data_IF_873222431006
#
_entry.id   IF_873222431006
#
_cell.length_a   1.000
_cell.length_b   1.000
_cell.length_c   1.000
_cell.angle_alpha   90.00
_cell.angle_beta   90.00
_cell.angle_gamma   90.00
#
_symmetry.space_group_name_H-M   'P 1'
#
loop_
_entity.id
_entity.type
_entity.pdbx_description
1 polymer ?
#
# COMPACT_ATOMS: atom_id res chain seq x y z
N UNK A 1 27.17 -43.48 56.44
CA UNK A 1 26.97 -42.37 55.88
C UNK A 1 26.12 -41.87 54.52
N UNK A 2 25.89 -43.33 53.88
CA UNK A 2 25.45 -43.17 52.82
C UNK A 2 23.62 -43.14 52.34
N UNK A 3 22.85 -43.57 53.56
CA UNK A 3 21.96 -43.70 53.29
C UNK A 3 20.45 -42.20 53.30
N UNK A 4 21.38 -40.86 53.71
CA UNK A 4 20.59 -40.04 53.84
C UNK A 4 20.97 -39.02 52.24
N UNK A 5 22.04 -39.40 51.75
CA UNK A 5 21.74 -38.52 50.30
C UNK A 5 20.21 -39.07 49.53
N UNK A 6 20.08 -40.41 49.40
CA UNK A 6 19.16 -41.11 48.47
C UNK A 6 17.72 -40.28 48.73
N UNK A 7 17.42 -40.01 50.04
CA UNK A 7 16.04 -39.17 50.07
C UNK A 7 15.97 -37.96 49.84
N UNK A 8 16.81 -37.18 49.63
CA UNK A 8 17.07 -35.96 49.39
C UNK A 8 16.67 -35.65 47.75
N UNK A 9 17.59 -36.61 46.77
CA UNK A 9 17.50 -36.48 45.75
C UNK A 9 16.13 -36.68 44.91
N UNK A 10 15.73 -37.83 45.74
CA UNK A 10 14.01 -37.96 45.24
C UNK A 10 13.16 -36.77 45.48
N UNK A 11 12.90 -36.22 46.76
CA UNK A 11 11.69 -35.26 46.64
C UNK A 11 12.18 -33.91 46.08
N UNK A 12 13.39 -34.18 45.50
CA UNK A 12 13.86 -32.56 44.64
C UNK A 12 13.51 -33.00 43.03
N UNK A 13 13.22 -34.23 42.85
CA UNK A 13 12.98 -34.72 41.69
C UNK A 13 11.49 -34.92 41.34
N UNK A 14 10.64 -34.75 42.17
CA UNK A 14 9.32 -35.16 42.30
C UNK A 14 8.33 -33.85 42.21
N UNK A 15 9.41 -32.74 43.45
CA UNK A 15 9.14 -31.19 42.67
C UNK A 15 9.07 -30.80 41.66
N UNK A 16 10.42 -31.10 41.01
CA UNK A 16 10.61 -30.59 39.45
C UNK A 16 9.65 -31.12 38.68
N UNK A 17 9.36 -32.12 38.41
CA UNK A 17 7.77 -32.75 37.82
C UNK A 17 6.64 -32.15 37.75
N UNK A 18 6.65 -31.88 39.28
CA UNK A 18 5.31 -31.63 39.50
C UNK A 18 5.16 -30.05 38.67
N UNK A 19 6.39 -29.13 38.71
CA UNK A 19 6.26 -27.93 38.17
C UNK A 19 6.70 -27.82 36.54
N UNK A 20 6.58 -28.91 35.99
CA UNK A 20 6.66 -29.45 34.53
C UNK A 20 5.15 -29.38 34.09
N UNK A 21 4.43 -29.91 34.93
CA UNK A 21 2.60 -30.42 34.19
C UNK A 21 1.89 -28.77 34.38
N UNK A 22 2.55 -27.53 34.80
CA UNK A 22 2.18 -26.93 35.13
C UNK A 22 1.50 -26.03 34.11
N UNK A 23 2.61 -25.65 33.28
CA UNK A 23 2.26 -25.29 31.86
C UNK A 23 2.10 -25.92 30.49
N UNK A 24 0.74 -26.55 30.85
CA UNK A 24 -0.12 -26.65 29.43
C UNK A 24 -0.36 -25.26 29.06
N UNK A 25 -0.42 -24.42 28.21
CA UNK A 25 -0.95 -23.01 28.22
C UNK A 25 -2.02 -23.79 27.55
N UNK A 26 -3.58 -23.47 28.89
CA UNK A 26 -5.13 -23.49 28.34
C UNK A 26 -4.64 -22.08 27.01
N UNK A 27 -5.43 -22.93 25.85
CA UNK A 27 -5.62 -22.70 24.23
C UNK A 27 -6.97 -21.86 25.26
N UNK A 28 -7.14 -20.54 25.68
CA UNK A 28 -7.76 -19.64 26.12
C UNK A 28 -8.25 -19.34 24.50
N UNK A 29 -9.29 -19.50 24.42
CA UNK A 29 -9.63 -19.05 23.01
C UNK A 29 -9.78 -17.88 23.23
N UNK A 30 -9.32 -17.24 22.53
CA UNK A 30 -8.81 -15.43 21.70
C UNK A 30 -9.66 -14.95 21.67
N UNK A 31 -10.12 -13.67 22.48
CA UNK A 31 -11.58 -13.02 22.00
C UNK A 31 -11.29 -11.23 21.63
N UNK A 32 -11.02 -11.12 20.45
CA UNK A 32 -10.77 -10.07 19.56
C UNK A 32 -12.24 -8.93 19.76
N UNK A 33 -11.49 -7.79 20.50
CA UNK A 33 -12.54 -6.62 19.59
C UNK A 33 -12.50 -5.71 18.49
N UNK A 34 -13.39 -5.25 17.85
CA UNK A 34 -13.20 -4.50 16.73
C UNK A 34 -11.94 -3.72 16.98
N UNK A 35 -11.27 -2.71 17.68
CA UNK A 35 -10.04 -2.41 17.68
C UNK A 35 -9.43 -2.95 17.76
N UNK A 36 -9.03 -4.17 18.37
CA UNK A 36 -7.79 -4.85 17.99
C UNK A 36 -7.63 -5.66 17.28
N UNK A 37 -8.84 -5.93 16.09
CA UNK A 37 -8.76 -5.97 14.85
C UNK A 37 -7.97 -5.01 13.99
N UNK A 38 -8.54 -3.78 14.01
CA UNK A 38 -8.10 -2.76 13.67
C UNK A 38 -6.16 -2.82 13.72
N UNK A 39 -6.46 -2.48 15.03
CA UNK A 39 -4.33 -1.97 15.75
C UNK A 39 -3.65 -3.63 14.96
N UNK A 40 -4.68 -4.66 14.67
CA UNK A 40 -3.28 -5.48 14.34
C UNK A 40 -3.44 -5.59 12.66
N UNK A 41 -4.72 -5.28 12.13
CA UNK A 41 -4.50 -5.08 10.80
C UNK A 41 -3.30 -4.14 10.29
N UNK A 42 -3.65 -2.96 11.17
CA UNK A 42 -2.84 -1.61 11.11
C UNK A 42 -0.78 -2.23 11.29
N UNK A 43 -0.64 -2.88 11.98
CA UNK A 43 0.93 -3.30 12.44
C UNK A 43 1.21 -4.18 11.39
N UNK A 44 0.59 -5.38 10.92
CA UNK A 44 1.01 -6.58 10.56
C UNK A 44 0.34 -6.65 8.71
N UNK A 45 -0.08 -5.79 8.31
CA UNK A 45 -0.98 -5.52 7.02
C UNK A 45 -0.16 -5.65 6.04
N UNK A 46 0.38 -6.64 5.09
CA UNK A 46 1.63 -6.18 3.61
C UNK A 46 1.50 -5.18 3.09
N UNK A 47 -0.07 -4.32 3.21
CA UNK A 47 0.08 -3.16 2.42
C UNK A 47 0.71 -2.03 2.71
N UNK A 48 -0.29 -1.88 4.34
CA UNK A 48 0.89 -0.56 4.89
C UNK A 48 2.35 -0.88 5.64
N UNK A 49 2.65 -2.31 5.66
CA UNK A 49 4.29 -2.33 5.42
C UNK A 49 4.89 -2.06 4.34
N UNK A 50 4.19 -2.40 2.89
CA UNK A 50 4.73 -1.84 1.81
C UNK A 50 4.40 -0.55 1.62
N UNK A 51 3.87 0.60 2.06
CA UNK A 51 3.46 1.71 1.98
C UNK A 51 4.54 2.53 3.11
N UNK A 52 4.88 2.13 4.10
CA UNK A 52 5.92 2.27 5.02
C UNK A 52 7.29 2.43 4.22
N UNK A 53 7.69 1.05 3.56
CA UNK A 53 8.77 1.45 2.47
C UNK A 53 8.68 2.20 1.49
N UNK A 54 7.89 2.54 1.15
CA UNK A 54 7.60 3.63 0.08
C UNK A 54 8.13 4.77 0.21
N UNK A 55 7.65 5.30 1.86
CA UNK A 55 8.14 6.54 2.35
C UNK A 55 9.57 6.43 3.01
N UNK A 56 9.87 5.41 3.36
CA UNK A 56 11.49 5.31 3.76
C UNK A 56 12.25 5.59 2.15
N UNK A 57 11.39 5.10 1.40
CA UNK A 57 12.43 4.94 -0.10
C UNK A 57 12.02 6.63 -0.69
N UNK A 58 11.50 7.23 -0.69
CA UNK A 58 11.17 8.80 -1.04
C UNK A 58 12.06 9.19 -0.08
N UNK A 59 11.83 9.33 1.35
CA UNK A 59 12.88 9.72 1.87
C UNK A 59 14.72 9.45 1.66
N UNK A 60 15.01 8.79 1.36
CA UNK A 60 16.22 8.38 0.59
C UNK A 60 16.62 8.93 -0.97
N UNK A 61 15.50 9.07 -1.88
CA UNK A 61 15.24 9.75 -2.59
C UNK A 61 15.70 11.52 -2.75
N UNK A 62 14.70 11.92 -1.62
CA UNK A 62 15.00 13.18 -1.52
C UNK A 62 16.70 13.75 -1.02
N UNK A 63 17.01 12.77 -0.11
CA UNK A 63 18.37 12.90 0.87
C UNK A 63 19.32 12.87 -0.47
N UNK A 64 19.34 11.45 -1.66
CA UNK A 64 19.93 12.19 -2.99
C UNK A 64 19.73 12.75 -3.75
N UNK A 65 18.46 13.56 -4.09
CA UNK A 65 18.11 14.99 -4.74
C UNK A 65 19.26 16.03 -3.94
N UNK A 66 18.78 16.34 -2.25
CA UNK A 66 19.84 16.92 -1.56
C UNK A 66 21.67 17.03 -2.15
N UNK A 67 21.71 15.94 -1.93
CA UNK A 67 23.46 15.34 -2.66
C UNK A 67 23.84 16.30 -3.79
N UNK A 68 23.16 16.74 -5.01
CA UNK A 68 23.28 17.58 -5.97
C UNK A 68 23.71 19.40 -5.67
N UNK A 69 23.05 19.57 -4.39
CA UNK A 69 24.17 21.08 -3.60
C UNK A 69 25.01 20.77 -3.69
N UNK A 70 26.15 19.40 -3.39
CA UNK A 70 27.43 19.35 -3.05
C UNK A 70 28.21 19.05 -4.47
N UNK A 71 29.91 19.60 -4.68
CA UNK A 71 30.46 18.85 -5.84
C UNK A 71 30.67 17.38 -6.09
N UNK A 72 30.10 17.04 -7.35
CA UNK A 72 30.59 15.61 -7.61
C UNK A 72 32.15 15.28 -7.88
N UNK A 73 32.15 14.49 -7.28
CA UNK A 73 33.61 13.97 -7.11
C UNK A 73 33.70 12.69 -7.71
N UNK A 74 34.37 12.62 -9.32
CA UNK A 74 34.39 11.52 -9.94
C UNK A 74 36.41 11.52 -10.45
N UNK A 75 36.48 9.62 -10.31
CA UNK A 75 37.92 9.34 -11.05
C UNK A 75 37.56 8.75 -12.09
N UNK A 76 38.48 8.54 -13.39
CA UNK A 76 38.29 8.38 -14.29
C UNK A 76 39.68 7.62 -14.54
N UNK A 77 40.39 6.37 -15.41
CA UNK A 77 41.28 6.03 -15.23
C UNK A 77 41.39 5.08 -16.67
N UNK A 78 42.34 5.33 -17.75
CA UNK A 78 42.32 4.64 -18.83
C UNK A 78 43.53 4.33 -19.02
N UNK A 79 43.69 3.17 -19.71
CA UNK A 79 45.26 2.48 -20.11
C UNK A 79 44.93 1.90 -21.63
N UNK A 80 45.78 2.18 -22.27
CA UNK A 80 45.49 1.84 -23.80
C UNK A 80 47.28 1.81 -24.00
N UNK A 81 47.15 0.54 -24.86
CA UNK A 81 48.25 -0.11 -26.00
C UNK A 81 47.44 -0.28 -27.21
N UNK A 82 48.15 0.91 -28.40
CA UNK A 82 47.76 0.64 -29.99
C UNK A 82 49.06 -0.10 -30.76
N UNK A 83 48.94 -0.61 -32.29
CA UNK A 83 49.39 -1.44 -32.64
C UNK A 83 50.49 -0.24 -33.74
N UNK A 84 49.99 1.14 -33.24
CA UNK A 84 50.84 2.34 -34.36
C UNK A 84 50.67 3.39 -33.20
N UNK A 85 51.54 4.70 -32.67
CA UNK A 85 51.48 5.27 -32.55
C UNK A 85 50.31 6.41 -33.13
N UNK A 86 49.23 6.89 -32.10
CA UNK A 86 48.25 7.85 -32.17
C UNK A 86 48.73 9.24 -32.88
N UNK A 87 50.06 9.93 -32.28
CA UNK A 87 50.56 10.74 -32.85
C UNK A 87 51.64 10.39 -33.61
N UNK A 88 51.95 10.92 -34.79
CA UNK A 88 53.45 10.75 -35.86
C UNK A 88 53.99 12.06 -36.31
N UNK A 89 55.00 12.69 -36.00
CA UNK A 89 55.16 14.05 -36.48
C UNK A 89 56.66 13.17 -36.72
N UNK A 90 56.79 13.89 -38.01
CA UNK A 90 58.22 13.81 -39.08
C UNK A 90 58.94 15.14 -38.39
N UNK A 91 60.18 14.90 -38.27
CA UNK A 91 61.41 15.96 -37.85
C UNK A 91 62.14 15.96 -39.28
N UNK A 92 62.74 16.85 -39.86
CA UNK A 92 63.48 16.82 -40.53
C UNK A 92 65.15 17.45 -39.83
N UNK A 93 66.02 16.39 -39.43
CA UNK A 93 67.02 16.62 -38.86
C UNK A 93 67.97 18.14 -39.24
N UNK A 94 68.02 18.15 -40.53
CA UNK A 94 68.68 19.32 -41.46
C UNK A 94 67.67 20.81 -40.86
N UNK A 95 66.68 20.70 -40.70
CA UNK A 95 66.12 22.00 -40.23
C UNK A 95 66.39 22.60 -38.59
N UNK A 96 67.21 21.61 -37.90
CA UNK A 96 67.88 22.30 -36.82
C UNK A 96 68.97 22.94 -36.79
N UNK A 97 69.56 22.42 -37.62
CA UNK A 97 71.24 22.76 -38.08
C UNK A 97 71.21 24.16 -38.63
N UNK A 98 72.10 24.93 -37.88
CA UNK A 98 72.20 26.10 -37.93
C UNK A 98 73.07 25.80 -39.38
N UNK A 99 72.71 27.31 -40.36
CA UNK A 99 73.89 27.46 -41.43
C UNK A 99 74.97 27.06 -41.49
N UNK A 100 75.63 27.92 -40.57
CA UNK A 100 77.29 28.10 -40.36
C UNK A 100 77.68 27.00 -39.62
N UNK A 101 77.07 25.95 -39.38
CA UNK A 101 77.26 24.50 -38.57
C UNK A 101 76.81 23.56 -39.84
N UNK A 102 76.39 23.84 -41.00
CA UNK A 102 75.77 22.71 -41.98
C UNK A 102 76.78 23.07 -43.04
N UNK A 103 77.43 23.89 -43.29
CA UNK A 103 78.79 24.10 -43.62
C UNK A 103 80.25 23.17 -43.81
N UNK A 104 80.15 23.60 -42.24
CA UNK A 104 81.24 22.73 -41.36
C UNK A 104 81.24 21.36 -41.54
N UNK A 105 79.76 21.19 -40.61
CA UNK A 105 79.73 19.12 -41.15
C UNK A 105 80.13 18.55 -42.55
N UNK A 106 79.09 19.33 -43.68
CA UNK A 106 79.29 19.12 -45.02
C UNK A 106 80.95 18.83 -45.32
N UNK A 107 81.68 19.54 -44.47
CA UNK A 107 83.59 18.99 -45.16
C UNK A 107 83.91 18.24 -44.27
N UNK A 108 83.40 17.63 -43.15
CA UNK A 108 83.44 17.14 -42.19
C UNK A 108 83.22 15.26 -42.32
N UNK A 109 82.17 15.47 -42.45
CA UNK A 109 81.42 14.26 -42.79
C UNK A 109 81.72 13.44 -43.84
N UNK A 110 81.36 11.47 -43.68
CA UNK A 110 81.40 11.02 -44.57
C UNK A 110 79.93 10.97 -45.31
N UNK A 111 79.61 11.34 -47.00
CA UNK A 111 78.38 11.46 -47.67
C UNK A 111 77.59 10.46 -47.14
N UNK A 112 77.67 8.92 -46.81
CA UNK A 112 76.94 8.55 -46.04
C UNK A 112 75.85 9.36 -44.65
N UNK A 113 77.07 9.81 -43.56
CA UNK A 113 76.48 10.47 -42.86
C UNK A 113 75.45 12.05 -42.82
N UNK A 114 76.02 12.86 -43.73
CA UNK A 114 75.15 13.79 -44.24
C UNK A 114 73.88 13.32 -44.55
N UNK A 115 73.70 12.29 -45.90
CA UNK A 115 72.64 11.54 -46.60
C UNK A 115 71.82 11.50 -45.69
N UNK A 116 72.41 10.50 -44.23
CA UNK A 116 71.46 10.16 -43.10
C UNK A 116 70.68 11.83 -42.25
N UNK A 117 71.55 12.73 -41.77
CA UNK A 117 71.04 13.99 -41.73
C UNK A 117 70.08 14.52 -42.84
N UNK A 118 69.80 14.32 -43.98
CA UNK A 118 68.29 14.62 -44.30
C UNK A 118 67.39 13.59 -44.75
N UNK A 119 67.26 12.67 -43.91
CA UNK A 119 66.32 12.02 -43.73
C UNK A 119 65.65 11.83 -43.18
N UNK A 120 64.21 12.30 -43.36
CA UNK A 120 63.24 12.83 -42.20
C UNK A 120 62.68 11.77 -41.37
N UNK A 121 63.01 11.72 -39.59
CA UNK A 121 63.06 11.18 -38.90
C UNK A 121 61.49 11.15 -38.60
N UNK A 122 61.12 10.06 -38.43
CA UNK A 122 59.32 9.89 -38.14
C UNK A 122 59.31 9.38 -36.72
N UNK A 123 59.06 10.12 -36.06
CA UNK A 123 58.84 9.74 -34.09
C UNK A 123 57.43 9.47 -34.03
N UNK A 124 56.90 7.95 -33.72
CA UNK A 124 56.02 7.71 -33.30
C UNK A 124 55.74 7.86 -31.79
N UNK A 125 54.52 8.93 -31.52
CA UNK A 125 54.08 8.85 -29.97
C UNK A 125 52.50 8.41 -29.48
N UNK A 126 52.69 8.26 -28.25
CA UNK A 126 51.32 7.60 -27.44
C UNK A 126 51.06 6.56 -28.25
N UNK A 127 51.93 5.00 -28.11
CA UNK A 127 51.83 3.79 -28.69
C UNK A 127 50.92 3.25 -27.27
N UNK A 128 51.75 3.69 -26.36
CA UNK A 128 50.67 3.00 -24.72
C UNK A 128 50.72 4.03 -23.85
N UNK A 129 49.98 3.56 -23.49
CA UNK A 129 49.92 5.09 -21.88
C UNK A 129 48.71 4.63 -20.71
N UNK A 130 48.77 5.73 -19.73
CA UNK A 130 47.98 5.29 -18.86
C UNK A 130 47.65 6.72 -18.52
N UNK A 131 46.31 7.12 -18.65
CA UNK A 131 45.70 8.15 -17.78
C UNK A 131 44.82 8.38 -16.77
N UNK A 132 45.26 9.24 -15.54
CA UNK A 132 44.24 9.13 -14.86
C UNK A 132 44.22 10.51 -14.31
N UNK A 133 42.19 10.36 -13.71
CA UNK A 133 41.71 12.05 -13.43
C UNK A 133 40.96 12.02 -12.48
N UNK A 134 41.21 12.27 -11.53
CA UNK A 134 40.56 12.70 -10.27
C UNK A 134 39.75 14.35 -10.62
N UNK A 135 38.67 14.49 -10.80
CA UNK A 135 37.97 15.75 -10.71
C UNK A 135 36.99 15.77 -9.73
N UNK A 136 36.57 16.92 -9.46
CA UNK A 136 35.60 17.80 -8.70
C UNK A 136 34.84 18.86 -9.10
N UNK A 137 33.47 18.50 -9.53
CA UNK A 137 32.62 19.71 -10.55
C UNK A 137 31.64 19.90 -9.54
N UNK A 138 31.33 21.08 -9.13
CA UNK A 138 30.22 21.94 -8.51
C UNK A 138 29.35 22.86 -9.71
N UNK A 139 28.13 22.19 -9.91
CA UNK A 139 27.34 23.35 -10.69
C UNK A 139 27.11 25.01 -9.30
N UNK A 140 27.54 25.87 -10.14
CA UNK A 140 26.89 26.87 -9.42
C UNK A 140 26.01 27.97 -9.86
N UNK A 141 25.75 27.69 -11.04
CA UNK A 141 24.24 27.82 -11.73
C UNK A 141 23.77 26.68 -12.93
N UNK A 142 22.53 26.19 -12.53
CA UNK A 142 21.92 24.97 -13.78
C UNK A 142 20.30 25.61 -13.63
N UNK A 143 20.54 26.65 -13.86
CA UNK A 143 18.94 27.32 -14.36
C UNK A 143 18.05 26.65 -13.28
N UNK A 144 18.05 26.41 -11.88
CA UNK A 144 17.25 26.95 -10.78
C UNK A 144 17.24 24.90 -10.84
N UNK A 145 17.44 24.01 -11.30
CA UNK A 145 17.33 22.82 -11.62
C UNK A 145 17.17 21.80 -10.53
N UNK A 146 18.49 22.05 -10.10
CA UNK A 146 19.14 21.74 -8.66
C UNK A 146 18.13 22.13 -7.46
N UNK A 147 17.38 23.53 -7.46
CA UNK A 147 16.61 23.57 -6.64
C UNK A 147 15.02 23.08 -6.89
N UNK A 148 14.44 23.03 -8.40
CA UNK A 148 13.47 22.36 -8.27
C UNK A 148 13.34 20.94 -8.28
N UNK A 149 14.36 20.35 -8.26
CA UNK A 149 14.65 18.89 -8.35
C UNK A 149 14.35 18.67 -7.01
N UNK A 150 15.17 19.53 -6.15
CA UNK A 150 14.96 19.20 -4.22
C UNK A 150 13.79 19.62 -3.61
N UNK A 151 12.80 20.66 -4.59
CA UNK A 151 11.49 20.38 -4.31
C UNK A 151 10.33 19.53 -4.67
N UNK A 152 10.89 18.63 -5.65
CA UNK A 152 9.99 17.95 -6.55
C UNK A 152 10.36 16.75 -5.67
N UNK A 153 11.64 16.68 -5.25
CA UNK A 153 12.00 15.28 -4.60
C UNK A 153 11.11 15.51 -2.82
N UNK A 154 10.92 16.46 -2.43
CA UNK A 154 10.30 16.71 -1.08
C UNK A 154 8.48 16.50 -1.41
N UNK A 155 8.55 17.04 -2.33
CA UNK A 155 6.79 16.46 -2.84
C UNK A 155 6.40 15.17 -2.97
N UNK A 156 7.65 14.72 -3.74
CA UNK A 156 7.45 12.97 -3.49
C UNK A 156 7.36 12.17 -2.62
N UNK A 157 8.13 12.65 -1.51
CA UNK A 157 8.14 12.50 0.03
C UNK A 157 6.64 12.64 0.42
N UNK A 158 6.57 14.00 0.68
CA UNK A 158 4.82 14.14 0.61
C UNK A 158 3.72 13.26 0.05
N UNK A 159 3.88 12.87 -0.84
CA UNK A 159 2.89 11.82 -1.75
C UNK A 159 3.06 10.36 -1.02
N UNK A 160 3.97 10.40 -0.91
CA UNK A 160 4.08 8.86 -0.20
C UNK A 160 4.12 8.56 1.48
N UNK A 161 3.82 9.69 1.79
CA UNK A 161 3.16 10.01 2.84
C UNK A 161 1.35 9.66 3.13
N UNK A 162 1.02 11.18 2.11
CA UNK A 162 -0.38 10.84 2.04
C UNK A 162 -1.08 8.77 1.67
N UNK A 163 0.13 8.56 0.90
CA UNK A 163 -0.18 7.69 0.36
C UNK A 163 -0.30 6.44 1.37
N UNK A 164 0.24 6.41 2.13
CA UNK A 164 0.32 5.29 3.47
C UNK A 164 -0.76 5.56 4.29
N UNK A 165 -1.58 7.22 4.43
CA UNK A 165 -2.08 7.24 5.08
C UNK A 165 -3.63 6.80 4.46
N UNK A 166 -3.57 6.74 3.24
CA UNK A 166 -5.11 6.34 2.53
C UNK A 166 -4.82 4.67 2.34
N UNK A 167 -3.73 4.00 2.74
CA UNK A 167 -3.29 2.74 2.76
C UNK A 167 -4.08 2.09 3.93
N UNK A 168 -3.38 2.91 4.85
CA UNK A 168 -3.64 2.90 6.51
C UNK A 168 -5.62 2.55 6.44
N UNK A 169 -6.06 4.07 5.71
CA UNK A 169 -7.71 3.88 6.13
C UNK A 169 -7.94 2.51 5.28
N UNK A 170 -7.58 2.47 4.25
CA UNK A 170 -8.32 1.41 3.73
C UNK A 170 -8.22 0.23 4.22
N UNK A 171 -6.90 -0.25 4.58
CA UNK A 171 -6.95 -1.40 5.60
C UNK A 171 -7.89 -1.61 6.60
N UNK A 172 -7.57 -0.53 7.90
CA UNK A 172 -8.70 -0.31 8.51
C UNK A 172 -9.96 -0.64 8.20
N UNK A 173 -10.69 0.05 6.94
CA UNK A 173 -11.72 -0.17 6.77
C UNK A 173 -12.09 -1.44 6.33
N UNK A 174 -11.64 -2.74 5.28
CA UNK A 174 -11.36 -3.62 5.18
C UNK A 174 -11.67 -4.67 6.54
N UNK A 175 -10.57 -4.61 7.12
CA UNK A 175 -10.72 -5.06 8.65
C UNK A 175 -12.11 -5.04 8.87
N UNK A 176 -12.78 -3.97 9.51
CA UNK A 176 -14.22 -3.49 10.03
C UNK A 176 -15.11 -4.55 8.91
N UNK A 177 -15.30 -4.29 7.95
CA UNK A 177 -15.92 -5.23 6.92
C UNK A 177 -15.99 -6.19 7.21
N UNK A 178 -14.73 -7.26 7.06
CA UNK A 178 -14.68 -8.57 7.45
C UNK A 178 -15.15 -8.93 8.63
N UNK A 179 -14.94 -8.04 9.81
CA UNK A 179 -15.52 -8.02 10.93
C UNK A 179 -16.98 -8.06 11.00
N UNK A 180 -17.67 -7.22 10.33
CA UNK A 180 -19.45 -7.17 10.82
C UNK A 180 -19.71 -8.48 10.12
N UNK A 181 -18.67 -8.86 8.96
CA UNK A 181 -19.37 -9.95 7.96
C UNK A 181 -19.49 -11.04 8.57
N UNK A 182 -17.99 -10.96 9.29
CA UNK A 182 -18.23 -12.41 10.90
C UNK A 182 -18.94 -12.41 11.71
N UNK A 183 -19.63 -11.27 12.03
CA UNK A 183 -20.43 -10.93 12.59
C UNK A 183 -21.89 -10.86 12.39
N UNK A 184 -22.10 -10.72 11.28
CA UNK A 184 -23.25 -11.00 10.61
C UNK A 184 -23.53 -12.80 10.82
N UNK A 185 -22.74 -13.40 9.91
CA UNK A 185 -22.71 -14.72 9.30
C UNK A 185 -22.67 -15.66 11.42
N UNK A 186 -22.23 -15.26 12.32
CA UNK A 186 -22.56 -15.75 13.66
C UNK A 186 -24.15 -15.66 13.94
N UNK A 187 -24.42 -14.36 13.75
CA UNK A 187 -25.38 -13.92 14.19
C UNK A 187 -26.63 -14.91 13.45
N UNK A 188 -26.77 -15.12 12.13
CA UNK A 188 -27.36 -15.71 11.29
C UNK A 188 -27.05 -17.48 11.86
N UNK A 189 -25.82 -17.78 12.16
CA UNK A 189 -26.38 -19.39 12.93
C UNK A 189 -26.61 -19.50 14.02
N UNK A 190 -27.10 -18.40 14.67
CA UNK A 190 -27.85 -18.14 15.92
C UNK A 190 -29.41 -18.50 15.72
N UNK A 191 -29.88 -17.71 14.53
CA UNK A 191 -30.94 -18.56 14.01
C UNK A 191 -31.32 -19.43 13.60
N UNK A 192 -30.59 -19.98 12.69
CA UNK A 192 -30.35 -21.59 12.77
C UNK A 192 -30.86 -22.29 13.27
N UNK A 193 -29.91 -21.91 14.58
CA UNK A 193 -29.70 -22.96 15.27
C UNK A 193 -31.58 -22.92 16.33
N UNK A 194 -31.61 -22.02 16.29
CA UNK A 194 -32.89 -21.07 17.18
C UNK A 194 -34.16 -22.22 16.54
N UNK A 195 -34.51 -22.26 15.44
CA UNK A 195 -35.39 -22.65 14.38
C UNK A 195 -34.91 -23.98 14.04
N UNK A 196 -33.35 -24.45 14.03
CA UNK A 196 -33.16 -26.01 14.24
C UNK A 196 -34.06 -26.61 15.48
N UNK A 197 -34.31 -25.85 16.34
CA UNK A 197 -34.76 -26.45 17.86
C UNK A 197 -36.10 -25.85 17.69
N UNK A 198 -37.14 -25.52 17.14
CA UNK A 198 -38.42 -24.99 16.71
C UNK A 198 -38.60 -25.73 16.08
N UNK A 199 -38.20 -26.36 14.71
CA UNK A 199 -38.53 -27.53 13.67
C UNK A 199 -38.40 -28.89 14.55
N UNK A 200 -37.36 -29.11 15.32
CA UNK A 200 -38.15 -30.58 16.46
C UNK A 200 -39.09 -30.62 17.27
N UNK A 201 -38.95 -29.28 17.91
CA UNK A 201 -40.51 -29.22 18.89
C UNK A 201 -41.74 -29.03 17.39
N UNK A 202 -41.89 -29.04 16.90
CA UNK A 202 -43.00 -29.16 15.62
C UNK A 202 -43.02 -30.56 14.92
N UNK A 203 -41.54 -30.82 14.99
CA UNK A 203 -41.36 -32.46 14.77
C UNK A 203 -41.90 -33.20 15.41
N UNK A 204 -41.78 -33.62 16.91
CA UNK A 204 -42.30 -33.95 17.69
C UNK A 204 -44.24 -34.05 18.06
N UNK A 205 -44.54 -32.29 18.04
CA UNK A 205 -45.95 -32.31 18.20
C UNK A 205 -46.90 -33.68 17.12
N UNK A 206 -46.33 -33.06 15.52
CA UNK A 206 -46.79 -33.56 14.54
C UNK A 206 -46.68 -35.64 14.41
N UNK A 207 -45.32 -35.96 14.88
CA UNK A 207 -45.35 -37.44 14.66
C UNK A 207 -46.22 -38.09 15.64
N UNK A 208 -46.77 -37.25 17.02
CA UNK A 208 -47.66 -37.65 18.23
C UNK A 208 -48.88 -37.65 17.15
N UNK A 209 -49.21 -36.39 16.47
CA UNK A 209 -50.50 -36.22 16.21
C UNK A 209 -50.36 -37.29 14.86
N UNK A 210 -49.47 -37.84 14.28
CA UNK A 210 -49.50 -38.93 12.90
C UNK A 210 -50.16 -40.39 13.64
N UNK A 211 -49.46 -40.34 14.90
CA UNK A 211 -48.94 -41.53 15.38
C UNK A 211 -50.72 -41.82 16.16
N UNK A 212 -51.64 -40.51 16.86
CA UNK A 212 -53.30 -40.77 17.24
C UNK A 212 -53.72 -40.54 15.44
N UNK A 213 -53.41 -40.47 14.61
CA UNK A 213 -54.51 -40.49 13.34
C UNK A 213 -54.96 -39.60 13.05
N UNK A 214 -54.70 -38.03 13.62
CA UNK A 214 -55.37 -36.92 13.41
C UNK A 214 -54.47 -35.76 12.69
N UNK A 215 -53.24 -35.83 12.39
CA UNK A 215 -52.51 -35.37 11.38
C UNK A 215 -51.87 -36.73 10.16
N UNK A 216 -51.73 -36.05 9.06
CA UNK A 216 -51.25 -36.92 7.45
C UNK A 216 -49.97 -36.81 7.77
N UNK A 217 -49.36 -37.85 7.40
CA UNK A 217 -48.11 -38.60 7.57
C UNK A 217 -47.20 -37.52 6.25
N UNK A 218 -48.35 -37.05 5.44
CA UNK A 218 -47.06 -36.20 4.77
C UNK A 218 -47.30 -34.82 5.27
N UNK A 219 -47.34 -34.47 6.20
CA UNK A 219 -47.44 -33.44 6.99
C UNK A 219 -45.73 -33.71 7.57
N UNK A 220 -45.86 -34.78 8.43
CA UNK A 220 -44.40 -35.53 8.82
C UNK A 220 -42.95 -35.30 8.09
N UNK A 221 -43.18 -35.25 6.48
CA UNK A 221 -42.86 -35.63 5.34
C UNK A 221 -42.23 -33.71 5.53
N UNK A 222 -43.37 -33.17 4.99
CA UNK A 222 -42.93 -31.85 5.30
C UNK A 222 -42.21 -30.92 5.90
N UNK A 223 -42.06 -31.41 7.21
CA UNK A 223 -41.33 -30.50 8.41
C UNK A 223 -40.16 -31.70 8.55
N UNK A 224 -39.75 -32.89 7.81
CA UNK A 224 -38.07 -33.34 7.99
C UNK A 224 -37.63 -32.96 6.68
N UNK A 225 -38.41 -32.68 5.26
CA UNK A 225 -37.71 -31.86 4.64
C UNK A 225 -37.44 -30.33 5.05
N UNK A 226 -37.98 -29.58 5.58
CA UNK A 226 -37.45 -28.28 6.51
C UNK A 226 -36.33 -28.69 7.30
N UNK A 227 -36.03 -29.62 7.87
CA UNK A 227 -35.14 -29.71 8.72
C UNK A 227 -33.58 -29.94 7.91
N UNK A 228 -34.06 -31.04 7.13
CA UNK A 228 -32.72 -30.89 6.07
C UNK A 228 -32.42 -29.55 5.22
N UNK A 229 -33.24 -29.11 4.70
CA UNK A 229 -33.02 -27.37 4.20
C UNK A 229 -32.22 -26.83 5.56
N UNK A 230 -32.67 -26.79 6.76
CA UNK A 230 -31.84 -25.95 7.78
C UNK A 230 -30.86 -26.96 7.66
N UNK A 231 -30.44 -27.86 8.10
CA UNK A 231 -29.04 -28.59 8.02
C UNK A 231 -28.18 -28.27 7.06
N UNK A 232 -28.57 -28.00 5.60
CA UNK A 232 -27.86 -27.34 4.54
C UNK A 232 -27.29 -26.06 4.62
N UNK A 233 -28.51 -25.31 5.65
CA UNK A 233 -28.05 -23.90 5.64
C UNK A 233 -26.92 -23.58 6.72
N UNK A 234 -27.01 -24.50 8.07
CA UNK A 234 -26.02 -24.76 9.14
C UNK A 234 -24.44 -25.17 8.40
N UNK A 235 -24.67 -26.05 7.30
CA UNK A 235 -23.17 -26.55 7.11
C UNK A 235 -22.71 -25.30 6.10
N UNK A 236 -23.24 -24.35 4.92
CA UNK A 236 -23.30 -23.16 4.74
C UNK A 236 -22.49 -21.86 5.33
N UNK A 237 -23.23 -21.83 6.45
CA UNK A 237 -22.67 -21.13 6.96
C UNK A 237 -21.45 -21.44 8.21
N UNK A 238 -21.51 -22.82 8.31
CA UNK A 238 -19.79 -23.28 9.11
C UNK A 238 -19.13 -22.68 8.05
N UNK A 239 -19.12 -23.07 6.62
CA UNK A 239 -18.13 -23.18 5.79
C UNK A 239 -17.67 -21.48 5.49
N UNK A 240 -18.70 -20.56 5.43
CA UNK A 240 -18.69 -19.24 5.22
C UNK A 240 -18.27 -18.79 6.43
N UNK A 241 -17.81 -19.05 7.94
CA UNK A 241 -18.00 -18.81 9.26
C UNK A 241 -16.05 -19.00 9.13
N UNK A 242 -16.13 -20.26 8.50
CA UNK A 242 -14.45 -20.76 8.77
C UNK A 242 -13.37 -20.23 7.47
N UNK A 243 -13.76 -19.19 6.03
CA UNK A 243 -13.54 -18.83 5.21
C UNK A 243 -13.32 -17.24 5.73
N UNK A 244 -14.03 -16.78 6.29
CA UNK A 244 -13.84 -14.94 6.66
C UNK A 244 -13.36 -15.31 7.97
N UNK A 245 -12.73 -16.13 8.77
CA UNK A 245 -12.24 -16.15 9.91
C UNK A 245 -10.52 -16.51 9.44
N UNK A 246 -10.37 -17.52 8.17
CA UNK A 246 -9.24 -17.20 7.51
C UNK A 246 -8.60 -16.16 7.18
N UNK A 247 -9.58 -15.40 6.46
CA UNK A 247 -9.24 -14.02 5.67
C UNK A 247 -9.13 -12.72 6.52
N UNK A 248 -9.75 -13.15 7.69
CA UNK A 248 -9.23 -11.96 8.85
C UNK A 248 -8.00 -12.56 9.45
N UNK A 249 -7.82 -13.37 9.52
CA UNK A 249 -6.28 -14.26 10.32
C UNK A 249 -5.53 -12.92 9.17
N UNK A 250 -5.38 -13.95 7.66
CA UNK A 250 -4.05 -13.25 6.97
C UNK A 250 -3.83 -11.86 7.40
N UNK A 251 -4.95 -11.25 6.91
CA UNK A 251 -4.91 -9.85 6.74
C UNK A 251 -4.68 -8.59 7.99
N UNK A 252 -5.12 -9.55 9.21
CA UNK A 252 -3.77 -8.80 10.55
C UNK A 252 -3.02 -9.90 10.77
N UNK A 253 -2.25 -10.46 10.12
CA UNK A 253 -1.49 -11.55 10.32
C UNK A 253 -1.42 -11.96 11.45
N UNK A 254 -2.57 -12.74 12.03
CA UNK A 254 -2.61 -13.79 13.15
C UNK A 254 -2.14 -15.04 12.83
N UNK A 255 -1.61 -15.89 13.75
CA UNK A 255 -1.38 -17.03 13.27
C UNK A 255 -2.30 -18.14 13.75
N UNK A 256 -3.27 -17.52 14.68
CA UNK A 256 -4.13 -18.68 15.20
C UNK A 256 -5.54 -17.94 14.43
N UNK A 257 -6.29 -18.90 14.18
CA UNK A 257 -7.35 -18.93 13.37
C UNK A 257 -8.72 -19.48 14.39
N UNK A 258 -8.39 -20.14 15.55
CA UNK A 258 -9.03 -20.53 16.04
C UNK A 258 -9.78 -19.60 17.50
N UNK A 259 -9.86 -18.00 16.99
CA UNK A 259 -10.32 -16.68 17.68
C UNK A 259 -11.73 -16.64 17.46
N UNK A 260 -12.21 -15.95 18.46
CA UNK A 260 -13.95 -15.64 18.78
C UNK A 260 -13.32 -13.94 18.31
N UNK A 261 -14.97 -13.57 18.21
CA UNK A 261 -15.01 -12.27 18.34
C UNK A 261 -16.06 -12.30 19.46
N UNK A 262 -15.78 -10.66 20.11
CA UNK A 262 -16.61 -10.23 21.28
C UNK A 262 -17.21 -9.43 20.52
N UNK A 263 -18.37 -9.60 20.15
CA UNK A 263 -19.32 -8.73 19.83
C UNK A 263 -20.48 -8.49 21.05
N UNK A 264 -21.10 -7.60 21.71
CA UNK A 264 -22.37 -8.15 22.86
C UNK A 264 -23.42 -7.63 21.75
N UNK A 265 -23.91 -8.60 22.13
CA UNK A 265 -25.25 -8.76 21.09
C UNK A 265 -26.53 -8.10 22.11
N UNK A 266 -26.26 -6.68 22.23
CA UNK A 266 -27.42 -5.75 22.38
C UNK A 266 -28.05 -5.54 21.15
N UNK A 267 -28.48 -5.96 20.04
CA UNK A 267 -28.77 -5.57 18.82
C UNK A 267 -30.14 -4.95 19.30
N UNK A 268 -30.79 -5.58 19.65
CA UNK A 268 -32.25 -4.39 20.15
C UNK A 268 -31.98 -3.43 20.88
N UNK A 269 -31.31 -3.19 21.81
CA UNK A 269 -31.05 -2.00 23.02
C UNK A 269 -30.11 -0.84 22.28
N UNK A 270 -29.51 -1.26 21.48
CA UNK A 270 -28.17 -0.55 20.71
C UNK A 270 -28.81 0.23 19.36
N UNK A 271 -30.03 -0.50 18.82
CA UNK A 271 -30.29 0.04 17.98
C UNK A 271 -31.53 1.04 18.15
N UNK A 272 -32.31 0.44 19.27
CA UNK A 272 -33.36 1.80 19.88
C UNK A 272 -32.27 2.52 20.89
N UNK A 273 -31.17 2.67 21.31
CA UNK A 273 -30.54 3.44 21.75
C UNK A 273 -29.60 4.23 20.71
N UNK A 274 -29.39 3.92 19.35
CA UNK A 274 -28.99 4.86 18.39
C UNK A 274 -30.26 5.54 17.26
N UNK A 275 -31.70 5.01 17.47
CA UNK A 275 -32.49 5.63 16.78
C UNK A 275 -33.25 6.85 18.03
N UNK A 276 -32.60 6.79 19.30
CA UNK A 276 -32.95 8.01 20.20
C UNK A 276 -32.39 9.07 20.04
N UNK A 277 -30.59 8.81 19.58
CA UNK A 277 -29.87 9.96 19.37
C UNK A 277 -29.97 10.15 17.72
N UNK A 278 -30.81 10.27 17.15
CA UNK A 278 -31.08 11.25 16.08
C UNK A 278 -30.66 12.50 16.03
N UNK A 279 -30.42 13.46 17.09
CA UNK A 279 -29.91 14.45 17.39
C UNK A 279 -28.10 14.45 17.53
N UNK A 280 -27.88 13.59 17.84
CA UNK A 280 -26.07 13.54 18.55
C UNK A 280 -25.01 12.80 17.23
N UNK A 281 -25.49 12.38 16.71
CA UNK A 281 -24.74 11.51 15.38
C UNK A 281 -24.99 12.16 14.25
N UNK A 282 -26.12 12.85 13.51
CA UNK A 282 -26.77 13.62 12.42
C UNK A 282 -26.87 15.05 12.07
N UNK A 283 -26.13 15.41 13.32
CA UNK A 283 -25.88 16.82 12.53
C UNK A 283 -25.12 16.94 11.44
N UNK A 284 -25.64 17.38 10.48
CA UNK A 284 -25.05 17.86 8.99
C UNK A 284 -24.16 19.14 9.81
N UNK A 285 -23.05 18.88 10.18
CA UNK A 285 -22.32 19.28 10.20
C UNK A 285 -21.56 20.05 9.35
N UNK A 286 -21.56 21.59 8.65
CA UNK A 286 -21.10 22.16 8.34
C UNK A 286 -19.35 22.51 7.38
N UNK A 287 -18.53 21.38 8.76
CA UNK A 287 -17.25 20.66 8.67
C UNK A 287 -17.27 19.63 7.63
N UNK A 288 -18.40 19.10 7.27
CA UNK A 288 -18.88 17.52 6.04
C UNK A 288 -18.23 18.13 4.77
N UNK A 289 -18.32 19.34 4.75
CA UNK A 289 -18.37 19.38 3.04
C UNK A 289 -16.37 20.13 2.90
N UNK A 290 -16.00 19.82 4.13
CA UNK A 290 -14.36 20.55 3.40
C UNK A 290 -13.33 19.16 3.26
N UNK A 291 -13.70 19.00 1.61
CA UNK A 291 -12.75 19.12 0.80
C UNK A 291 -11.37 18.79 1.21
N UNK A 292 -10.74 20.27 1.32
CA UNK A 292 -9.55 20.19 1.80
C UNK A 292 -8.79 19.47 2.72
N UNK A 293 -9.68 18.58 3.55
CA UNK A 293 -8.86 18.46 4.44
C UNK A 293 -8.43 16.46 4.14
N UNK A 294 -9.57 16.21 2.82
CA UNK A 294 -9.45 14.78 3.07
C UNK A 294 -7.93 14.25 2.17
N UNK A 295 -7.53 13.07 2.65
CA UNK A 295 -6.20 12.96 1.62
C UNK A 295 -6.22 13.17 0.31
N UNK A 296 -6.63 12.76 0.03
CA UNK A 296 -6.96 12.24 -1.91
C UNK A 296 -6.76 13.44 -2.23
N UNK A 297 -7.70 14.56 -1.20
CA UNK A 297 -7.73 15.92 -2.29
C UNK A 297 -6.27 16.78 -2.11
N UNK A 298 -5.34 16.50 -0.83
CA UNK A 298 -4.12 16.70 -0.90
C UNK A 298 -2.84 16.49 -1.73
N UNK A 299 -3.38 14.46 -2.21
CA UNK A 299 -2.68 14.25 -3.24
C UNK A 299 -2.84 15.10 -4.12
N UNK A 300 -3.65 14.92 -4.77
CA UNK A 300 -4.26 15.65 -5.84
C UNK A 300 -3.48 16.97 -6.47
N UNK A 301 -3.69 17.93 -5.27
CA UNK A 301 -3.01 19.56 -5.08
C UNK A 301 -1.24 19.44 -4.98
N UNK A 302 -1.37 17.91 -4.46
CA UNK A 302 0.38 17.35 -4.36
C UNK A 302 0.56 17.21 -6.12
N UNK A 303 0.00 16.48 -6.75
CA UNK A 303 -0.06 16.48 -8.35
C UNK A 303 -0.05 17.32 -8.80
N UNK A 304 -0.65 18.54 -8.87
CA UNK A 304 -0.58 19.84 -9.62
C UNK A 304 0.94 20.48 -8.81
N UNK A 305 1.13 20.26 -7.92
CA UNK A 305 2.76 21.12 -7.27
C UNK A 305 3.36 20.38 -8.23
N UNK A 306 3.66 19.20 -8.07
CA UNK A 306 4.59 18.46 -8.96
C UNK A 306 4.40 18.91 -10.43
N UNK A 307 3.97 18.87 -11.20
CA UNK A 307 3.34 19.22 -12.34
C UNK A 307 3.80 20.74 -12.34
N UNK A 308 3.81 21.52 -11.52
CA UNK A 308 4.25 22.70 -11.55
C UNK A 308 5.82 23.13 -11.60
N UNK A 309 6.57 22.44 -10.92
CA UNK A 309 7.94 21.87 -10.53
C UNK A 309 8.54 21.60 -11.64
N UNK A 310 7.93 20.58 -12.28
CA UNK A 310 8.31 19.20 -13.65
C UNK A 310 8.57 21.10 -14.95
N UNK A 311 7.38 21.48 -14.87
CA UNK A 311 7.15 22.99 -15.75
C UNK A 311 8.43 23.72 -15.39
N UNK A 312 8.77 24.54 -14.11
CA UNK A 312 9.95 24.86 -13.75
C UNK A 312 11.01 24.10 -14.28
N UNK A 313 11.17 22.94 -14.01
CA UNK A 313 12.14 21.94 -14.56
C UNK A 313 12.53 22.38 -16.25
N UNK A 314 11.48 21.89 -16.75
CA UNK A 314 11.72 22.02 -18.40
C UNK A 314 12.14 23.54 -18.72
N UNK A 315 11.87 24.83 -17.90
CA UNK A 315 12.36 26.10 -18.32
C UNK A 315 13.78 25.67 -17.96
N UNK A 316 14.27 25.29 -16.80
CA UNK A 316 15.50 25.11 -16.34
C UNK A 316 16.35 24.96 -17.34
N UNK A 317 16.19 23.69 -17.83
CA UNK A 317 16.99 23.00 -19.07
C UNK A 317 16.98 24.02 -19.77
N UNK A 318 16.46 25.02 -20.49
CA UNK A 318 17.21 25.99 -21.54
C UNK A 318 17.79 26.54 -21.29
N UNK A 319 17.97 27.13 -19.85
CA UNK A 319 18.88 28.14 -19.41
C UNK A 319 19.98 27.61 -19.63
N UNK A 320 21.41 28.98 -19.27
CA UNK A 320 22.85 28.29 -19.45
C UNK A 320 23.21 27.87 -18.20
N UNK A 321 24.14 26.82 -18.02
CA UNK A 321 24.61 26.13 -17.32
C UNK A 321 26.14 26.49 -16.29
N UNK A 322 26.64 27.07 -15.47
CA UNK A 322 27.67 27.45 -15.12
C UNK A 322 28.60 26.40 -14.30
N UNK A 323 29.63 25.84 -14.06
CA UNK A 323 29.89 24.96 -13.08
C UNK A 323 31.71 25.42 -12.50
N UNK A 324 31.77 25.23 -11.85
CA UNK A 324 33.54 25.46 -11.52
C UNK A 324 33.91 24.17 -10.63
N UNK A 325 35.52 24.02 -11.67
CA UNK A 325 35.56 22.51 -10.99
C UNK A 325 37.25 22.42 -10.69
N UNK A 326 37.82 21.90 -10.10
CA UNK A 326 39.20 21.78 -9.86
C UNK A 326 39.33 19.70 -9.90
N UNK A 327 40.90 19.75 -10.73
CA UNK A 327 41.43 18.05 -10.83
C UNK A 327 42.44 17.64 -10.60
N UNK A 328 43.30 16.58 -10.72
CA UNK A 328 44.39 16.35 -10.72
C UNK A 328 44.37 15.19 -11.45
N UNK A 329 45.21 15.55 -12.91
CA UNK A 329 45.59 14.46 -13.81
C UNK A 329 47.39 13.77 -13.78
N UNK A 330 46.97 13.09 -14.19
CA UNK A 330 48.26 12.13 -14.34
C UNK A 330 48.58 11.25 -15.44
N UNK A 331 49.56 11.33 -15.91
CA UNK A 331 49.61 10.36 -17.69
C UNK A 331 51.00 10.65 -17.92
N UNK A 332 51.12 8.94 -18.82
CA UNK A 332 52.27 8.93 -18.97
C UNK A 332 52.59 8.37 -20.75
N UNK A 333 51.79 9.57 -21.17
CA UNK A 333 51.49 9.51 -22.82
C UNK A 333 53.32 9.61 -23.84
N UNK A 334 54.32 10.39 -23.27
CA UNK A 334 55.48 10.69 -23.75
C UNK A 334 56.30 10.37 -22.97
N UNK A 335 56.45 8.69 -22.80
CA UNK A 335 57.35 8.10 -22.14
C UNK A 335 57.71 8.61 -20.47
N UNK A 336 57.53 10.11 -20.26
CA UNK A 336 57.54 10.81 -18.64
C UNK A 336 56.41 10.68 -18.69
N UNK A 337 56.38 10.18 -17.27
CA UNK A 337 55.27 10.57 -15.81
C UNK A 337 55.06 11.74 -15.91
N UNK A 338 53.48 12.51 -16.26
CA UNK A 338 53.53 13.79 -15.64
C UNK A 338 52.12 13.88 -14.98
N UNK A 339 52.30 14.95 -14.09
CA UNK A 339 50.92 14.93 -12.98
C UNK A 339 50.66 16.78 -13.11
N UNK A 340 49.56 16.74 -12.95
CA UNK A 340 49.53 18.46 -12.85
C UNK A 340 48.02 18.69 -11.88
N UNK A 341 47.63 19.60 -11.94
CA UNK A 341 46.35 20.26 -10.95
C UNK A 341 45.84 21.27 -11.97
N UNK A 342 44.96 21.49 -12.04
CA UNK A 342 43.61 22.52 -12.87
C UNK A 342 42.87 22.75 -12.11
N UNK A 343 42.16 24.47 -12.24
CA UNK A 343 41.09 24.58 -12.06
C UNK A 343 40.57 25.32 -13.18
N UNK A 344 39.11 25.04 -13.37
CA UNK A 344 38.12 25.31 -14.42
C UNK A 344 37.42 25.90 -14.34
N UNK A 345 36.45 27.14 -14.97
CA UNK A 345 34.95 27.56 -15.07
C UNK A 345 34.25 26.93 -16.03
N UNK A 346 33.22 26.33 -16.58
CA UNK A 346 32.63 25.82 -17.56
C UNK A 346 31.06 26.73 -17.41
N UNK A 347 30.87 27.31 -18.93
CA UNK A 347 29.72 27.97 -19.10
C UNK A 347 29.32 27.15 -20.41
N UNK A 348 27.91 26.34 -20.42
CA UNK A 348 27.26 25.41 -21.24
C UNK A 348 26.17 26.12 -21.40
N UNK A 349 26.29 26.63 -22.75
CA UNK A 349 24.22 27.53 -23.11
C UNK A 349 23.91 26.25 -24.32
N UNK A 350 22.63 25.66 -24.24
CA UNK A 350 21.79 24.86 -24.86
C UNK A 350 20.96 25.82 -26.32
N UNK A 351 22.16 26.06 -27.31
CA UNK A 351 21.94 27.13 -28.31
C UNK A 351 20.44 26.06 -29.47
N UNK A 352 20.98 25.23 -29.79
CA UNK A 352 20.29 23.98 -30.58
C UNK A 352 19.12 23.77 -29.64
N UNK A 353 19.22 23.39 -28.58
CA UNK A 353 17.68 23.32 -27.60
C UNK A 353 16.60 24.11 -27.60
N UNK A 354 17.14 24.90 -27.98
CA UNK A 354 16.32 26.47 -27.45
C UNK A 354 14.68 26.20 -28.02
N UNK A 355 14.96 25.19 -30.04
CA UNK A 355 13.70 25.28 -30.43
C UNK A 355 12.81 24.13 -29.75
N UNK A 356 13.25 23.02 -29.75
CA UNK A 356 12.93 21.65 -29.18
C UNK A 356 12.33 21.98 -27.61
N UNK A 357 13.21 22.69 -27.22
CA UNK A 357 13.23 23.13 -25.72
C UNK A 357 12.21 23.96 -25.29
N UNK A 358 11.27 24.65 -26.44
CA UNK A 358 9.89 25.52 -26.40
C UNK A 358 8.74 24.95 -26.52
N UNK A 359 9.10 23.75 -27.10
CA UNK A 359 7.88 22.92 -27.39
C UNK A 359 8.12 21.73 -26.27
N UNK A 360 9.26 21.41 -24.93
CA UNK A 360 8.96 20.75 -23.84
C UNK A 360 8.72 21.49 -22.68
N UNK A 361 8.82 22.91 -22.79
CA UNK A 361 7.90 23.57 -21.56
C UNK A 361 6.87 24.05 -22.12
N UNK A 362 6.14 24.21 -23.81
CA UNK A 362 4.97 24.27 -23.81
C UNK A 362 3.81 23.01 -23.63
N UNK A 363 4.93 21.53 -23.92
CA UNK A 363 3.88 20.48 -23.57
C UNK A 363 3.84 20.39 -21.64
N UNK A 364 4.99 20.83 -20.99
CA UNK A 364 4.42 20.48 -19.61
C UNK A 364 3.93 22.20 -18.82
N UNK A 365 3.51 23.02 -19.45
CA UNK A 365 2.57 23.83 -19.22
C UNK A 365 1.11 23.33 -19.89
N UNK A 366 1.23 22.61 -20.69
CA UNK A 366 -0.27 21.79 -20.97
C UNK A 366 -0.80 20.46 -19.79
N UNK A 367 0.32 20.26 -19.78
CA UNK A 367 0.40 18.78 -18.11
C UNK A 367 0.11 19.77 -17.38
N UNK A 368 0.12 20.66 -16.77
CA UNK A 368 0.47 21.39 -15.02
C UNK A 368 -1.32 21.85 -15.68
N UNK A 369 -1.58 22.36 -16.46
CA UNK A 369 -3.17 22.88 -16.57
C UNK A 369 -4.05 21.49 -16.93
N UNK A 370 -3.64 20.74 -17.47
CA UNK A 370 -4.36 19.45 -17.23
C UNK A 370 -4.47 18.82 -15.63
N UNK A 371 -3.25 18.86 -14.92
CA UNK A 371 -3.40 18.35 -14.04
C UNK A 371 -4.67 19.38 -12.53
N UNK A 372 -4.65 20.41 -13.26
CA UNK A 372 -5.49 21.87 -12.43
C UNK A 372 -6.84 21.04 -13.09
N UNK A 373 -6.96 21.03 -14.16
CA UNK A 373 -8.30 20.64 -14.43
C UNK A 373 -9.02 19.46 -13.91
N UNK A 374 -7.94 18.25 -13.76
CA UNK A 374 -7.83 17.48 -13.10
C UNK A 374 -8.53 17.04 -11.47
N UNK A 375 -7.75 18.17 -10.41
CA UNK A 375 -7.95 18.60 -9.70
C UNK A 375 -9.56 19.27 -9.10
N UNK A 376 -9.79 20.00 -10.02
CA UNK A 376 -11.02 20.76 -9.94
C UNK A 376 -12.40 19.73 -10.56
N UNK A 377 -12.04 18.64 -11.16
CA UNK A 377 -13.08 17.56 -11.66
C UNK A 377 -13.29 16.25 -10.71
N UNK A 378 -12.30 16.52 -9.65
CA UNK A 378 -12.36 15.00 -8.70
C UNK A 378 -12.50 15.76 -7.54
N UNK A 379 -12.29 17.36 -7.74
CA UNK A 379 -13.00 17.86 -6.33
C UNK A 379 -14.38 17.48 -6.14
N UNK A 380 -14.87 18.06 -7.37
CA UNK A 380 -16.53 17.50 -7.77
C UNK A 380 -17.47 16.13 -7.19
N UNK A 381 -16.25 15.61 -7.34
CA UNK A 381 -16.56 13.90 -7.87
C UNK A 381 -16.21 13.62 -6.01
N UNK A 382 -15.42 14.02 -5.94
CA UNK A 382 -15.73 14.01 -4.08
C UNK A 382 -16.51 14.17 -2.98
N UNK A 383 -16.77 15.44 -3.67
CA UNK A 383 -18.72 15.77 -2.90
C UNK A 383 -19.63 15.36 -3.17
N UNK A 384 -19.92 14.81 -4.56
CA UNK A 384 -20.59 13.25 -4.68
C UNK A 384 -20.26 12.14 -4.35
N UNK A 385 -18.97 11.60 -3.90
CA UNK A 385 -18.79 10.65 -2.84
C UNK A 385 -19.33 11.32 -1.98
N UNK A 386 -19.23 12.22 -1.24
CA UNK A 386 -19.32 12.27 0.41
C UNK A 386 -21.02 12.55 0.32
N UNK A 387 -21.84 13.09 -0.13
CA UNK A 387 -22.70 13.11 -0.77
C UNK A 387 -23.92 11.77 -0.66
N UNK A 388 -23.25 10.83 -1.79
CA UNK A 388 -23.60 9.57 -2.02
C UNK A 388 -23.64 8.44 -0.42
N UNK A 389 -22.25 8.85 0.06
CA UNK A 389 -21.95 8.14 1.18
C UNK A 389 -22.96 8.67 2.78
N UNK A 390 -23.65 9.73 2.81
CA UNK A 390 -24.87 10.03 3.34
C UNK A 390 -26.23 9.33 3.39
N UNK A 391 -26.64 9.70 1.76
CA UNK A 391 -27.44 8.81 1.52
C UNK A 391 -27.82 7.36 1.90
N UNK A 392 -26.56 7.06 1.39
CA UNK A 392 -26.25 5.66 1.85
C UNK A 392 -26.53 5.26 3.58
N UNK A 393 -25.93 5.98 4.03
CA UNK A 393 -26.14 5.83 5.70
C UNK A 393 -27.76 5.83 6.35
N UNK A 394 -28.80 6.95 5.49
CA UNK A 394 -30.13 7.17 6.03
C UNK A 394 -30.75 6.16 5.21
N UNK A 395 -30.51 5.14 3.97
CA UNK A 395 -31.31 4.68 3.31
C UNK A 395 -31.17 3.77 4.05
N UNK A 396 -29.94 2.97 4.30
CA UNK A 396 -29.62 1.50 5.49
C UNK A 396 -29.99 1.87 6.66
N UNK A 397 -30.30 2.79 7.42
CA UNK A 397 -30.87 3.13 8.51
C UNK A 397 -32.47 2.40 8.60
N UNK A 398 -32.75 3.20 7.30
CA UNK A 398 -34.65 3.15 7.59
C UNK A 398 -34.82 1.40 6.83
N UNK A 399 -33.51 1.02 6.11
CA UNK A 399 -33.93 -0.48 5.86
C UNK A 399 -34.12 -1.38 7.80
N UNK A 400 -32.98 -1.09 8.21
CA UNK A 400 -32.81 -1.52 9.41
C UNK A 400 -34.45 -1.30 10.33
N UNK A 401 -34.62 -0.18 10.45
CA UNK A 401 -36.41 -0.05 11.02
C UNK A 401 -37.35 -0.68 10.52
N UNK A 402 -37.23 -1.10 8.89
CA UNK A 402 -37.98 -1.73 8.48
C UNK A 402 -37.99 -2.98 8.79
N UNK A 403 -36.90 -3.45 9.18
CA UNK A 403 -36.36 -4.89 9.13
C UNK A 403 -36.64 -5.44 10.60
N UNK A 404 -36.71 -4.45 11.51
CA UNK A 404 -37.31 -4.37 13.18
C UNK A 404 -38.42 -4.78 13.34
N UNK A 405 -39.39 -3.91 12.24
CA UNK A 405 -41.01 -4.24 12.27
C UNK A 405 -41.16 -5.55 11.53
N UNK A 406 -40.27 -5.83 10.61
CA UNK A 406 -40.92 -6.91 10.02
C UNK A 406 -40.77 -8.28 10.82
N UNK A 407 -39.41 -8.01 11.56
CA UNK A 407 -39.29 -8.84 13.21
C UNK A 407 -40.44 -9.61 13.87
N UNK A 408 -41.05 -8.05 14.51
CA UNK A 408 -42.06 -8.00 15.39
C UNK A 408 -43.32 -8.94 14.47
N UNK A 409 -44.03 -8.63 13.18
CA UNK A 409 -44.98 -9.30 12.97
C UNK A 409 -44.94 -10.67 12.26
N UNK A 410 -43.59 -11.00 11.49
CA UNK A 410 -43.68 -12.39 11.46
C UNK A 410 -43.16 -13.12 12.44
N UNK A 411 -42.59 -12.40 14.13
CA UNK A 411 -43.20 -13.43 15.17
C UNK A 411 -44.68 -13.74 15.51
N UNK A 412 -45.12 -12.53 15.31
CA UNK A 412 -46.55 -12.53 15.76
C UNK A 412 -47.56 -13.84 14.80
N UNK A 413 -47.22 -13.14 13.31
CA UNK A 413 -47.31 -14.42 12.44
C UNK A 413 -47.08 -16.24 12.63
N UNK A 414 -46.18 -16.18 13.13
CA UNK A 414 -45.96 -17.03 13.66
C UNK A 414 -46.03 -18.24 14.63
N UNK A 415 -46.61 -17.32 15.73
CA UNK A 415 -46.94 -17.61 16.87
C UNK A 415 -49.10 -17.88 16.84
N UNK A 416 -49.06 -16.91 15.42
CA UNK A 416 -51.10 -17.47 15.22
C UNK A 416 -50.50 -18.65 14.59
N UNK A 417 -50.35 -19.03 13.55
CA UNK A 417 -50.26 -19.82 12.47
C UNK A 417 -50.10 -20.91 13.61
N UNK A 418 -48.85 -21.04 14.55
CA UNK A 418 -48.90 -22.40 15.33
C UNK A 418 -50.18 -23.27 16.36
N UNK A 419 -50.50 -21.83 16.76
CA UNK A 419 -51.85 -21.50 17.12
C UNK A 419 -52.91 -22.32 16.74
N UNK A 420 -53.12 -21.88 15.48
CA UNK A 420 -54.13 -22.33 14.39
C UNK A 420 -53.88 -24.10 14.01
N UNK A 421 -52.76 -24.47 13.80
CA UNK A 421 -52.07 -25.33 12.88
C UNK A 421 -52.49 -26.44 14.18
N UNK A 422 -52.09 -26.01 15.67
CA UNK A 422 -52.64 -26.61 17.19
C UNK A 422 -53.96 -26.98 16.78
N UNK A 423 -54.65 -25.97 16.62
CA UNK A 423 -56.74 -26.29 17.04
C UNK A 423 -57.09 -26.85 16.39
N UNK A 424 -56.36 -27.47 14.69
CA UNK A 424 -56.86 -28.23 13.25
C UNK A 424 -57.09 -27.10 12.58
N UNK A 425 -57.24 -26.24 12.46
CA UNK A 425 -57.56 -24.74 11.45
C UNK A 425 -56.81 -24.54 10.20
N UNK A 426 -55.53 -24.86 10.58
CA UNK A 426 -54.77 -24.66 9.23
C UNK A 426 -53.82 -25.58 8.90
N UNK A 427 -53.07 -25.57 7.76
CA UNK A 427 -52.70 -26.85 7.21
C UNK A 427 -50.60 -26.32 7.51
N UNK A 428 -50.16 -27.55 7.56
CA UNK A 428 -49.07 -27.69 7.87
C UNK A 428 -48.09 -26.97 7.22
N UNK A 429 -48.30 -26.51 5.63
CA UNK A 429 -47.88 -25.67 4.72
C UNK A 429 -47.63 -24.08 5.49
N UNK A 430 -48.86 -23.96 5.86
CA UNK A 430 -49.07 -22.87 6.20
C UNK A 430 -47.92 -21.78 7.45
N UNK A 431 -47.93 -23.40 8.50
CA UNK A 431 -46.86 -23.06 9.85
C UNK A 431 -45.31 -22.80 9.02
N UNK A 432 -45.56 -23.53 8.18
CA UNK A 432 -43.61 -23.43 7.62
C UNK A 432 -43.80 -22.75 7.42
N UNK A 433 -44.28 -22.01 6.33
CA UNK A 433 -44.19 -20.97 5.76
C UNK A 433 -44.36 -19.61 6.61
N UNK A 434 -45.15 -19.44 7.53
CA UNK A 434 -44.49 -18.68 8.84
C UNK A 434 -43.29 -18.95 9.61
N UNK A 435 -42.88 -20.36 9.83
CA UNK A 435 -41.60 -19.81 10.24
C UNK A 435 -40.55 -19.52 9.46
N UNK A 436 -40.89 -20.14 7.64
CA UNK A 436 -39.67 -20.08 6.58
C UNK A 436 -39.54 -17.38 7.04
N UNK A 437 -40.92 -17.20 6.94
CA UNK A 437 -40.74 -15.79 7.11
C UNK A 437 -40.19 -15.29 8.45
N UNK A 438 -40.77 -15.66 9.09
CA UNK A 438 -39.65 -15.87 10.67
C UNK A 438 -38.15 -15.61 10.69
N UNK A 439 -37.75 -16.72 10.03
CA UNK A 439 -36.13 -16.78 9.64
C UNK A 439 -35.90 -15.73 8.48
N UNK A 440 -36.20 -15.40 7.77
CA UNK A 440 -36.04 -14.42 6.68
C UNK A 440 -35.63 -13.08 7.37
N UNK A 441 -36.89 -12.87 8.02
CA UNK A 441 -37.11 -11.43 8.72
C UNK A 441 -35.44 -11.49 9.76
N UNK A 442 -35.22 -12.56 9.98
CA UNK A 442 -34.32 -12.59 11.71
C UNK A 442 -33.21 -12.01 10.93
N UNK A 443 -32.53 -12.88 9.41
CA UNK A 443 -31.71 -13.00 8.45
C UNK A 443 -31.45 -11.53 7.80
N UNK A 444 -32.27 -10.75 7.33
CA UNK A 444 -32.65 -9.71 6.58
C UNK A 444 -32.28 -8.55 7.83
N UNK A 445 -32.71 -8.86 9.00
CA UNK A 445 -32.53 -7.52 9.94
C UNK A 445 -31.07 -7.66 10.56
N UNK A 446 -30.63 -9.19 10.14
CA UNK A 446 -29.00 -8.60 10.48
C UNK A 446 -28.11 -8.45 9.36
N UNK A 447 -28.79 -8.50 8.15
CA UNK A 447 -27.37 -8.45 7.31
C UNK A 447 -28.49 -6.62 7.43
N UNK A 448 -29.36 -6.19 7.19
CA UNK A 448 -29.57 -4.19 7.24
C UNK A 448 -28.50 -3.80 8.51
N UNK A 449 -28.63 -4.54 9.35
CA UNK A 449 -27.26 -4.11 10.97
C UNK A 449 -25.99 -3.82 9.91
N UNK A 450 -25.73 -5.06 9.55
CA UNK A 450 -24.39 -5.60 9.09
C UNK A 450 -23.79 -4.26 7.91
N UNK A 451 -25.21 -4.05 7.24
CA UNK A 451 -25.00 -2.65 5.76
C UNK A 451 -24.72 -1.67 6.39
N UNK A 452 -25.72 -1.24 7.63
CA UNK A 452 -25.88 0.15 7.70
C UNK A 452 -24.40 0.67 9.01
N UNK A 453 -23.45 -0.61 9.76
CA UNK A 453 -21.96 -0.34 10.05
C UNK A 453 -21.53 0.04 9.00
N UNK A 454 -20.91 -0.83 7.99
CA UNK A 454 -20.45 -0.61 6.83
C UNK A 454 -20.91 0.43 6.07
N UNK A 455 -21.94 1.02 5.30
CA UNK A 455 -22.35 2.26 5.44
C UNK A 455 -21.79 3.51 5.95
N UNK A 456 -22.42 3.34 7.48
CA UNK A 456 -21.33 4.18 8.63
C UNK A 456 -20.04 4.51 8.25
N UNK A 457 -19.22 3.34 7.91
CA UNK A 457 -17.64 3.34 7.85
C UNK A 457 -17.33 3.71 6.65
N UNK A 458 -17.96 4.03 5.37
CA UNK A 458 -18.14 4.20 4.06
C UNK A 458 -18.23 5.89 4.15
N UNK A 459 -19.18 6.44 4.99
CA UNK A 459 -19.43 7.44 5.23
C UNK A 459 -18.30 8.58 5.94
N UNK A 460 -18.08 7.50 7.27
CA UNK A 460 -16.50 8.74 7.99
C UNK A 460 -15.10 8.50 7.30
N UNK A 461 -15.07 7.51 6.09
CA UNK A 461 -13.67 7.76 5.31
C UNK A 461 -14.29 8.61 4.36
N UNK A 462 -15.14 8.98 3.92
CA UNK A 462 -15.42 10.04 2.77
C UNK A 462 -15.90 11.58 3.23
N UNK A 463 -15.63 11.31 4.51
CA UNK A 463 -15.95 13.00 5.01
C UNK A 463 -14.11 12.78 6.46
N UNK A 464 -13.31 11.92 6.25
CA UNK A 464 -12.33 12.17 6.58
C UNK A 464 -12.30 12.14 8.36
N UNK A 465 -12.97 11.28 9.15
CA UNK A 465 -13.65 11.28 10.44
C UNK A 465 -12.99 9.93 10.63
#
# INVERSE_FOLDING_TARGET
MIKIEARCKCKVLGVLLFNLFTFLPLSAQRVFTLQQIKDSALQNNFAVRSARYGVEAAKQQRKEAFTKYFPSVSGTGLWFNANKGMAQTTMNPSEFIPSSLATSLAASLPAEALAALGNPVSISMMKNGTIGSLMAVQPVFAGGQIINGNKLAKVGEDVSRLQLQLSENEVEKTAEQYFWQLVSLQEKMKTVEAVDTLLRDIYKDVDVAVRAGVAMRNDLLQVQLRQNDIQSQRLKLQNGISIVRLLLSQYCGLRDTSFTISFQTGLSEKVQSSARSKDACYQRDARMFNVQCLQEYQLLQKQVEAANLQKKLAVGQNLPTVAVGAGYNYHNLLENNHSFGMVFATVSVPISDWWGGSHAVKRKKIEHQKAVEQLEDHTQLLMIRMQNAWNGVEESFQQLLLAERSIEQATENLRLNRNYYRAGTSKMSDLLEAQLLYQQSLDKHTDAFADYQNKLLEYRQATGQ
#
